data_IF_818484458459
#
_entry.id   IF_818484458459
#
_cell.length_a   1.000
_cell.length_b   1.000
_cell.length_c   1.000
_cell.angle_alpha   90.00
_cell.angle_beta   90.00
_cell.angle_gamma   90.00
#
_symmetry.space_group_name_H-M   'P 1'
#
loop_
_entity.id
_entity.type
_entity.pdbx_description
1 polymer ?
#
# COMPACT_ATOMS: atom_id res chain seq x y z
N UNK A 1 0.04 6.19 16.44
CA UNK A 1 1.20 5.47 15.57
C UNK A 1 0.83 4.72 14.64
N UNK A 2 1.26 4.66 13.28
CA UNK A 2 0.80 4.10 12.30
C UNK A 2 1.63 3.03 11.69
N UNK A 3 2.08 1.78 12.10
CA UNK A 3 3.09 0.39 11.64
C UNK A 3 2.38 -0.02 10.53
N UNK A 4 3.03 -0.07 9.95
CA UNK A 4 3.18 -1.06 8.59
C UNK A 4 3.06 -2.49 8.77
N UNK A 5 4.16 -2.59 10.05
CA UNK A 5 4.78 -3.85 10.85
C UNK A 5 5.21 -4.74 9.83
N UNK A 6 5.78 -4.03 9.10
CA UNK A 6 7.04 -4.81 7.55
C UNK A 6 6.17 -5.59 6.77
N UNK A 7 4.38 -5.29 6.65
CA UNK A 7 3.17 -5.89 6.16
C UNK A 7 3.78 -5.28 4.22
N UNK A 8 4.15 -5.63 3.41
CA UNK A 8 4.33 -5.31 2.15
C UNK A 8 2.91 -5.46 1.49
N UNK A 9 2.87 -5.43 0.01
CA UNK A 9 1.82 -5.41 -0.75
C UNK A 9 0.85 -4.28 -0.82
N UNK A 10 -0.28 -4.58 -0.23
CA UNK A 10 -1.28 -3.14 -0.51
C UNK A 10 -1.98 -2.46 1.06
N UNK A 11 -0.69 -3.34 1.62
CA UNK A 11 -1.21 -2.57 3.50
C UNK A 11 -0.46 -0.87 3.53
N UNK A 12 0.74 -0.63 3.12
CA UNK A 12 1.07 0.64 2.68
C UNK A 12 0.30 1.72 1.94
N UNK A 13 -0.75 1.46 1.64
CA UNK A 13 -2.01 2.38 0.59
C UNK A 13 -2.52 3.45 1.64
N UNK A 14 -3.19 2.49 2.43
CA UNK A 14 -4.36 2.63 3.12
C UNK A 14 -3.43 3.60 4.27
N UNK A 15 -2.29 2.67 4.95
CA UNK A 15 -1.48 3.47 6.02
C UNK A 15 -0.98 4.53 6.08
N UNK A 16 -0.54 4.89 4.89
CA UNK A 16 0.20 6.28 4.14
C UNK A 16 -0.94 7.31 4.07
N UNK A 17 -2.01 6.83 3.86
CA UNK A 17 -2.83 7.66 3.67
C UNK A 17 -3.61 7.69 5.35
N UNK A 18 -4.65 7.39 6.00
CA UNK A 18 -4.49 7.86 7.20
C UNK A 18 -3.65 8.44 7.95
N UNK A 19 -2.16 7.70 7.84
CA UNK A 19 -1.45 8.68 8.25
C UNK A 19 -1.34 10.41 7.67
N UNK A 20 -1.39 10.57 6.87
CA UNK A 20 -1.42 12.05 5.95
C UNK A 20 -2.76 12.31 6.73
N UNK A 21 -4.19 11.67 7.11
CA UNK A 21 -4.94 12.68 7.50
C UNK A 21 -5.66 12.10 8.37
N UNK A 22 -5.03 11.86 9.61
CA UNK A 22 -5.34 11.42 11.05
C UNK A 22 -4.87 13.23 11.90
N UNK A 23 -3.86 13.72 11.73
CA UNK A 23 -3.90 15.07 11.65
C UNK A 23 -2.81 15.28 13.80
N UNK A 24 -2.38 13.93 13.97
CA UNK A 24 -1.96 13.66 14.99
C UNK A 24 -0.92 12.80 15.92
N UNK A 25 -0.29 12.62 14.73
CA UNK A 25 0.66 11.35 14.56
C UNK A 25 2.18 11.94 14.19
N UNK A 26 3.11 11.77 14.27
CA UNK A 26 4.28 12.42 13.41
C UNK A 26 4.89 11.75 12.49
N UNK A 27 4.11 10.79 11.75
CA UNK A 27 4.22 10.22 10.64
C UNK A 27 3.85 8.88 10.48
N UNK A 28 4.40 7.82 9.73
CA UNK A 28 4.04 6.53 10.16
C UNK A 28 5.56 5.71 9.37
N UNK A 29 5.22 4.75 10.75
CA UNK A 29 6.61 3.55 10.69
C UNK A 29 6.02 2.39 9.08
N UNK A 30 7.12 2.62 8.42
CA UNK A 30 7.15 1.91 7.27
C UNK A 30 8.73 1.40 6.70
N UNK A 31 8.76 0.00 7.17
CA UNK A 31 10.04 -0.47 6.62
C UNK A 31 10.01 -1.75 6.14
N UNK A 32 8.90 -2.05 5.14
CA UNK A 32 8.50 -3.21 4.48
C UNK A 32 9.82 -3.44 2.96
N UNK A 33 9.82 -2.44 2.33
CA UNK A 33 10.62 -2.06 1.53
C UNK A 33 11.79 -2.61 1.68
N UNK A 34 12.77 -2.06 3.12
CA UNK A 34 14.18 -2.61 3.25
C UNK A 34 13.80 -4.12 3.72
N UNK A 35 13.18 -4.70 4.05
CA UNK A 35 12.75 -6.19 4.72
C UNK A 35 12.43 -7.40 3.13
N UNK A 36 11.33 -6.09 2.52
CA UNK A 36 10.41 -7.30 1.29
C UNK A 36 10.80 -6.43 0.02
N UNK A 37 12.23 -6.03 -0.61
CA UNK A 37 12.41 -4.68 -1.36
C UNK A 37 11.17 -5.31 -2.41
N UNK A 38 11.11 -6.46 -3.10
CA UNK A 38 10.41 -7.38 -4.45
C UNK A 38 9.35 -7.77 -3.86
N UNK A 39 8.64 -7.83 -2.93
CA UNK A 39 7.27 -8.01 -2.47
C UNK A 39 6.25 -7.44 -2.95
N UNK A 40 6.51 -6.05 -2.94
CA UNK A 40 5.76 -5.29 -3.55
C UNK A 40 5.94 -4.34 -5.32
N UNK A 41 6.62 -5.22 -6.16
CA UNK A 41 6.83 -4.78 -7.25
C UNK A 41 5.41 -4.44 -7.33
N UNK A 42 4.38 -5.15 -7.82
CA UNK A 42 2.95 -5.04 -8.39
C UNK A 42 2.71 -3.53 -8.80
N UNK A 43 2.47 -3.34 -6.68
CA UNK A 43 2.07 -1.99 -6.53
C UNK A 43 2.67 -1.00 -6.62
N UNK A 44 4.01 -1.68 -6.82
CA UNK A 44 5.01 0.01 -6.98
C UNK A 44 4.93 0.64 -8.26
N UNK A 45 4.71 -0.22 -9.20
CA UNK A 45 4.46 -0.04 -10.66
C UNK A 45 2.96 1.61 -10.22
N UNK A 46 2.33 1.38 -9.74
CA UNK A 46 0.84 2.02 -9.60
C UNK A 46 0.86 3.26 -8.55
N UNK A 47 1.94 3.14 -7.90
CA UNK A 47 2.23 3.93 -6.67
C UNK A 47 3.75 3.97 -6.56
N UNK A 48 4.74 4.29 -7.14
CA UNK A 48 5.93 4.29 -7.15
C UNK A 48 6.39 5.12 -5.95
N UNK A 49 5.68 6.38 -5.63
CA UNK A 49 6.29 7.21 -4.33
C UNK A 49 5.69 6.39 -2.96
N UNK A 50 4.88 5.43 -3.02
CA UNK A 50 4.76 4.97 -1.85
C UNK A 50 5.76 3.71 -1.55
N UNK A 51 6.03 2.93 -2.34
CA UNK A 51 6.66 1.96 -2.10
C UNK A 51 8.35 2.42 -2.42
N UNK A 52 9.19 3.99 -2.03
CA UNK A 52 10.00 4.47 -2.20
C UNK A 52 10.31 5.48 -1.21
N UNK A 53 11.34 5.61 -0.58
CA UNK A 53 11.62 6.08 0.77
C UNK A 53 12.73 7.09 0.09
N UNK A 54 12.63 8.13 0.06
CA UNK A 54 13.31 9.18 -0.35
C UNK A 54 13.62 9.71 0.44
N UNK A 55 14.79 10.67 1.21
CA UNK A 55 15.25 11.55 2.67
C UNK A 55 14.03 11.46 3.70
N UNK A 56 14.11 10.02 4.04
CA UNK A 56 13.03 9.84 5.24
C UNK A 56 11.23 10.19 4.85
N UNK A 57 10.69 10.34 3.99
CA UNK A 57 9.48 10.44 3.15
C UNK A 57 9.27 9.47 2.19
N UNK A 58 7.91 9.07 2.30
CA UNK A 58 6.85 8.90 1.25
C UNK A 58 6.32 9.17 0.41
N UNK A 59 5.93 9.23 -0.84
CA UNK A 59 4.87 10.34 -1.59
C UNK A 59 4.03 9.12 -1.90
N UNK A 60 2.23 9.68 -1.29
CA UNK A 60 1.49 9.55 -1.62
C UNK A 60 0.21 10.24 -2.47
N UNK A 61 1.33 10.84 -3.38
CA UNK A 61 0.66 11.80 -4.63
C UNK A 61 -0.30 11.30 -5.56
N UNK A 62 -0.03 9.76 -5.76
CA UNK A 62 -0.73 9.10 -6.53
C UNK A 62 -1.90 8.12 -5.92
N UNK A 63 -2.39 8.85 -4.60
CA UNK A 63 -3.48 8.11 -4.24
C UNK A 63 -4.49 9.41 -4.19
N UNK A 64 -5.48 9.24 -4.83
CA UNK A 64 -6.49 10.44 -5.23
C UNK A 64 -8.15 9.92 -5.05
N UNK A 65 -9.07 10.33 -5.26
CA UNK A 65 -10.48 9.93 -5.06
C UNK A 65 -10.67 9.44 -4.00
N UNK A 66 -12.07 9.04 -4.19
CA UNK A 66 -12.72 8.03 -3.02
C UNK A 66 -12.08 6.82 -2.44
N UNK A 67 -12.19 6.39 -1.65
CA UNK A 67 -11.98 4.88 -0.84
C UNK A 67 -10.81 5.07 -0.29
N UNK A 68 -9.94 4.43 -0.51
CA UNK A 68 -8.47 4.05 -0.10
C UNK A 68 -7.40 4.09 -1.17
N UNK A 69 -7.55 4.20 -2.59
CA UNK A 69 -6.80 4.57 -3.06
C UNK A 69 -5.99 3.01 -3.61
N UNK A 70 -6.45 1.92 -3.73
CA UNK A 70 -6.02 0.94 -3.72
C UNK A 70 -5.72 0.65 -5.35
N UNK A 71 -6.64 1.08 -5.99
CA UNK A 71 -6.39 0.62 -7.47
C UNK A 71 -6.10 -0.98 -8.14
N UNK A 72 -7.18 -1.76 -7.22
CA UNK A 72 -6.61 -3.11 -7.60
C UNK A 72 -6.78 -3.40 -8.82
N UNK A 73 -7.76 -3.13 -9.65
CA UNK A 73 -7.72 -3.02 -11.18
C UNK A 73 -6.64 -2.93 -11.91
N UNK A 74 -5.60 -2.02 -11.73
CA UNK A 74 -4.67 -1.86 -12.17
C UNK A 74 -3.47 -2.45 -11.84
N UNK A 75 -3.60 -2.74 -10.62
CA UNK A 75 -2.33 -3.68 -10.04
C UNK A 75 -2.31 -5.15 -10.31
N UNK A 76 -1.09 -5.30 -11.34
CA UNK A 76 -0.96 -6.62 -11.79
C UNK A 76 -0.43 -7.73 -11.32
N UNK A 77 -0.72 -7.98 -10.17
CA UNK A 77 -0.14 -9.30 -9.33
C UNK A 77 -1.15 -10.96 -9.88
N UNK A 78 -0.21 -11.14 -9.53
CA UNK A 78 -0.67 -12.73 -9.68
C UNK A 78 -0.56 -13.27 -8.37
N UNK A 79 -1.89 -13.78 -8.35
CA UNK A 79 -1.99 -14.45 -7.02
C UNK A 79 -2.62 -15.93 -7.36
N UNK A 80 -2.09 -16.81 -6.48
CA UNK A 80 -2.27 -18.39 -6.25
C UNK A 80 -4.25 -18.73 -6.47
N UNK A 81 -4.39 -19.80 -7.27
CA UNK A 81 -5.73 -19.96 -7.65
C UNK A 81 -6.46 -19.64 -5.82
N UNK A 82 -8.00 -19.36 -5.91
CA UNK A 82 -8.15 -19.09 -4.01
C UNK A 82 -8.81 -20.54 -3.62
N UNK A 83 -8.14 -20.38 -2.58
CA UNK A 83 -8.59 -21.99 -1.64
C UNK A 83 -10.22 -21.95 -1.17
N UNK A 84 -10.94 -20.74 -1.45
CA UNK A 84 -12.18 -21.06 -1.11
C UNK A 84 -12.90 -19.67 -2.14
N UNK A 85 -14.10 -20.11 -2.96
CA UNK A 85 -14.92 -18.89 -3.28
C UNK A 85 -15.98 -19.35 -2.80
N UNK A 86 -16.81 -18.37 -2.23
CA UNK A 86 -18.67 -18.46 -1.58
C UNK A 86 -18.86 -17.61 -2.60
N UNK A 87 -20.24 -17.91 -2.74
CA UNK A 87 -21.43 -16.63 -3.63
C UNK A 87 -21.09 -16.85 -4.49
N UNK A 88 -22.12 -16.00 -5.35
CA UNK A 88 -22.26 -15.77 -6.93
C UNK A 88 -21.91 -14.23 -6.91
N UNK A 89 -20.93 -13.32 -7.61
CA UNK A 89 -20.94 -12.05 -7.78
C UNK A 89 -22.03 -11.63 -8.57
N UNK A 90 -23.06 -11.18 -8.54
CA UNK A 90 -23.99 -10.55 -9.80
C UNK A 90 -23.11 -9.53 -10.68
#
# INVERSE_FOLDING_TARGET
MVQDLTNPMLAQIPHVLLAANVGTIMGVETNAMQFYPEASNAEAIIHPGLYQRRNGMVDFGTIWGTGFGYRTSEIKRVLPEPSLVLGDIP
#
